data_IF_925272222885
#
_entry.id   IF_925272222885
#
_cell.length_a   1.000
_cell.length_b   1.000
_cell.length_c   1.000
_cell.angle_alpha   90.00
_cell.angle_beta   90.00
_cell.angle_gamma   90.00
#
_symmetry.space_group_name_H-M   'P 1'
#
loop_
_entity.id
_entity.type
_entity.pdbx_description
1 polymer ?
#
# COMPACT_ATOMS: atom_id res chain seq x y z
N UNK A 1 -8.59 11.36 -17.66
CA UNK A 1 -8.39 11.73 -16.12
C UNK A 1 -6.85 11.56 -16.10
N UNK A 2 -6.26 12.15 -15.07
CA UNK A 2 -4.92 11.98 -15.10
C UNK A 2 -5.08 11.69 -13.25
N UNK A 3 -4.11 10.26 -13.94
CA UNK A 3 -3.16 10.05 -12.37
C UNK A 3 -1.98 9.60 -12.33
N UNK A 4 -1.86 9.56 -10.58
CA UNK A 4 -0.39 10.17 -10.20
C UNK A 4 -0.30 9.36 -8.86
N UNK A 5 0.72 8.39 -9.33
CA UNK A 5 0.74 7.37 -8.09
C UNK A 5 2.02 8.19 -7.11
N UNK A 6 1.61 7.82 -5.56
CA UNK A 6 3.04 8.53 -4.64
C UNK A 6 3.30 7.54 -3.44
N UNK A 7 4.65 7.37 -3.43
CA UNK A 7 5.38 6.62 -2.48
C UNK A 7 5.58 7.16 -1.12
N UNK A 8 5.01 7.73 -0.15
CA UNK A 8 5.33 8.48 0.73
C UNK A 8 6.71 7.69 1.43
N UNK A 9 7.78 8.44 1.68
CA UNK A 9 9.04 7.55 2.69
C UNK A 9 9.70 8.29 3.73
N UNK A 10 9.93 7.65 4.44
CA UNK A 10 11.18 8.63 5.37
C UNK A 10 11.92 7.67 6.16
N UNK A 11 13.14 7.83 5.72
CA UNK A 11 14.52 7.03 5.72
C UNK A 11 15.10 7.21 8.04
N UNK A 12 14.33 7.93 8.89
CA UNK A 12 14.54 7.28 10.10
C UNK A 12 13.65 6.50 10.50
N UNK A 13 13.45 5.58 9.88
CA UNK A 13 12.85 4.27 10.21
C UNK A 13 13.43 3.77 12.03
N UNK A 14 12.24 3.80 12.69
CA UNK A 14 13.10 3.14 14.13
C UNK A 14 13.03 1.72 14.50
N UNK A 15 11.70 0.95 13.67
CA UNK A 15 11.64 -0.62 14.10
C UNK A 15 12.41 -1.31 13.42
N UNK A 16 12.80 -1.05 12.15
CA UNK A 16 13.50 -1.56 11.05
C UNK A 16 14.63 -0.64 10.31
N UNK A 17 15.76 -0.16 10.97
CA UNK A 17 16.64 1.27 10.68
C UNK A 17 16.76 0.78 8.70
N UNK A 18 16.75 2.00 8.16
CA UNK A 18 16.94 1.82 6.68
C UNK A 18 16.04 1.45 5.69
N UNK A 19 14.88 0.56 6.46
CA UNK A 19 14.10 -0.13 5.74
C UNK A 19 13.55 -0.24 4.30
N UNK A 20 13.33 1.33 4.32
CA UNK A 20 13.31 1.77 2.83
C UNK A 20 14.27 0.46 1.28
N UNK A 21 15.29 1.71 1.61
CA UNK A 21 16.70 1.06 1.17
C UNK A 21 17.52 -0.17 1.33
N UNK A 22 17.17 -0.81 2.21
CA UNK A 22 17.66 -2.22 2.69
C UNK A 22 17.62 -2.74 1.38
N UNK A 23 18.49 -3.68 1.36
CA UNK A 23 18.21 -4.75 -0.21
C UNK A 23 17.80 -6.19 0.43
N UNK A 24 16.97 -6.20 -0.48
CA UNK A 24 17.38 -8.39 -0.45
C UNK A 24 18.12 -8.91 -0.99
N UNK A 25 18.48 -10.27 -0.68
CA UNK A 25 19.26 -10.93 -1.01
C UNK A 25 19.98 -11.25 -2.99
N UNK A 26 19.08 -10.56 -3.60
CA UNK A 26 19.08 -9.92 -4.83
C UNK A 26 19.64 -8.56 -5.05
N UNK A 27 20.09 -8.08 -4.22
CA UNK A 27 20.56 -7.05 -4.16
C UNK A 27 19.75 -5.46 -4.42
N UNK A 28 18.04 -5.56 -4.68
CA UNK A 28 17.68 -4.86 -4.71
C UNK A 28 17.10 -4.48 -3.76
N UNK A 29 17.01 -3.02 -3.36
CA UNK A 29 16.64 -1.83 -2.30
C UNK A 29 14.80 -2.36 -2.00
N UNK A 30 14.52 -2.37 -0.70
CA UNK A 30 12.64 -2.57 -0.27
C UNK A 30 11.95 -1.72 -1.80
N UNK A 31 12.38 -0.49 -1.35
CA UNK A 31 11.61 0.48 -2.28
C UNK A 31 11.73 0.31 -3.76
N UNK A 32 12.51 -0.32 -4.39
CA UNK A 32 12.55 -0.74 -5.79
C UNK A 32 11.26 -1.40 -6.13
N UNK A 33 10.62 -2.49 -5.52
CA UNK A 33 9.75 -3.10 -6.07
C UNK A 33 8.39 -3.11 -5.97
N UNK A 34 7.72 -2.02 -5.17
CA UNK A 34 6.37 -1.72 -5.62
C UNK A 34 6.58 -0.28 -6.29
N UNK A 35 7.64 0.63 -6.17
CA UNK A 35 8.24 1.63 -7.57
C UNK A 35 8.16 0.93 -8.73
N UNK A 36 8.86 -0.65 -8.95
CA UNK A 36 8.68 -1.19 -10.07
C UNK A 36 7.24 -1.59 -10.67
N UNK A 37 6.88 -2.29 -9.95
CA UNK A 37 5.05 -2.36 -10.05
C UNK A 37 4.26 -1.15 -10.44
N UNK A 38 4.86 0.06 -9.87
CA UNK A 38 3.74 1.38 -10.30
C UNK A 38 3.84 1.23 -11.60
N UNK A 39 5.28 1.73 -11.73
CA UNK A 39 5.67 2.10 -13.37
C UNK A 39 5.40 1.34 -14.37
N UNK A 40 4.77 0.05 -13.86
CA UNK A 40 4.13 -0.98 -15.07
C UNK A 40 2.90 -1.10 -15.45
N UNK A 41 2.09 0.35 -14.26
CA UNK A 41 0.59 0.30 -14.76
C UNK A 41 0.18 1.36 -15.39
N UNK A 42 -0.18 1.18 -16.69
CA UNK A 42 -0.14 1.87 -17.60
C UNK A 42 -1.00 3.35 -17.74
N UNK A 43 -2.15 3.14 -16.82
CA UNK A 43 -2.84 4.44 -16.54
C UNK A 43 -2.47 5.28 -15.39
N UNK A 44 -1.28 5.08 -14.79
CA UNK A 44 -0.29 5.66 -14.25
C UNK A 44 0.81 6.83 -14.94
N UNK A 45 0.22 8.11 -15.01
CA UNK A 45 1.00 8.89 -15.73
C UNK A 45 2.28 8.96 -15.32
N UNK A 46 2.25 9.30 -14.20
CA UNK A 46 3.61 9.94 -12.94
C UNK A 46 3.37 9.23 -11.79
N UNK A 47 5.11 8.21 -11.61
CA UNK A 47 5.13 8.00 -10.22
C UNK A 47 6.26 8.63 -9.50
N UNK A 48 5.69 9.05 -8.04
CA UNK A 48 6.40 9.92 -7.36
C UNK A 48 6.52 9.45 -5.72
N UNK A 49 8.15 9.46 -5.64
CA UNK A 49 8.53 8.72 -4.50
C UNK A 49 8.70 10.77 -3.22
N UNK A 50 7.82 10.63 -2.22
CA UNK A 50 7.43 12.03 -1.76
C UNK A 50 8.30 11.85 -0.16
N UNK A 51 9.53 12.38 -0.29
CA UNK A 51 10.17 11.82 0.77
C UNK A 51 11.03 13.02 1.31
N UNK A 52 11.66 13.44 2.21
CA UNK A 52 12.04 14.49 3.06
C UNK A 52 13.56 14.11 2.43
N UNK A 53 14.68 12.97 2.85
CA UNK A 53 15.74 13.20 2.43
C UNK A 53 16.27 12.89 0.80
N UNK A 54 16.92 13.57 0.41
CA UNK A 54 17.16 13.24 -1.13
C UNK A 54 17.89 12.50 -1.28
N UNK A 55 18.58 11.68 -0.40
CA UNK A 55 19.74 10.38 -0.63
C UNK A 55 18.71 9.59 -1.32
N UNK A 56 17.70 9.55 -0.67
CA UNK A 56 16.79 8.62 -1.77
C UNK A 56 16.78 8.27 -2.76
N UNK A 57 16.79 9.87 -3.90
CA UNK A 57 17.31 9.42 -5.60
C UNK A 57 18.07 8.13 -5.91
N UNK A 58 19.49 8.08 -5.11
CA UNK A 58 20.44 6.61 -5.42
C UNK A 58 19.66 5.87 -5.42
N UNK A 59 18.52 5.00 -4.89
CA UNK A 59 17.60 4.23 -4.57
C UNK A 59 16.48 3.88 -5.88
N UNK A 60 16.11 4.75 -6.55
CA UNK A 60 15.23 4.73 -7.46
C UNK A 60 15.13 4.19 -8.70
N UNK A 61 14.15 3.57 -9.31
CA UNK A 61 14.26 3.11 -10.53
C UNK A 61 13.90 4.30 -11.45
N UNK A 62 14.67 4.16 -12.69
CA UNK A 62 14.76 5.29 -13.79
C UNK A 62 12.80 4.95 -14.11
N UNK A 63 12.49 6.32 -14.09
CA UNK A 63 11.14 6.58 -14.77
C UNK A 63 10.41 7.18 -12.93
N UNK A 64 11.05 7.11 -12.16
CA UNK A 64 10.36 7.64 -10.49
C UNK A 64 10.60 9.20 -10.23
N UNK A 65 10.07 10.04 -10.09
CA UNK A 65 10.41 11.33 -9.81
C UNK A 65 10.57 11.57 -8.21
N UNK A 66 11.79 11.86 -7.83
CA UNK A 66 11.50 12.21 -6.48
C UNK A 66 10.88 13.70 -6.47
N UNK A 67 9.98 13.80 -5.18
CA UNK A 67 9.34 15.06 -4.92
C UNK A 67 9.95 15.17 -3.24
N UNK A 68 10.78 16.30 -2.74
CA UNK A 68 11.14 16.36 -2.04
C UNK A 68 9.58 17.03 -0.85
N UNK A 69 9.68 16.52 0.11
CA UNK A 69 8.43 17.07 1.30
C UNK A 69 9.21 17.35 2.20
N UNK A 70 8.09 18.13 3.22
CA UNK A 70 8.95 19.64 4.11
C UNK A 70 9.13 18.38 5.35
N UNK A 71 10.09 18.79 6.07
CA UNK A 71 10.45 17.55 7.32
C UNK A 71 9.49 17.77 8.48
N UNK A 72 8.97 18.86 8.90
CA UNK A 72 7.21 19.14 9.17
C UNK A 72 6.60 17.46 9.00
N UNK A 73 6.52 16.79 8.17
CA UNK A 73 6.00 15.69 7.81
C UNK A 73 6.52 14.25 8.25
N UNK A 74 7.64 14.33 8.76
CA UNK A 74 8.52 13.48 9.55
C UNK A 74 8.21 12.83 11.05
N UNK A 75 7.34 14.20 11.64
CA UNK A 75 6.95 13.76 12.97
C UNK A 75 6.38 12.40 13.08
N UNK A 76 6.72 11.52 14.21
CA UNK A 76 5.68 10.54 14.63
C UNK A 76 4.52 10.60 14.65
N UNK A 77 3.83 11.88 15.11
CA UNK A 77 2.45 12.18 14.96
C UNK A 77 1.73 12.70 14.10
N UNK A 78 2.27 12.51 12.85
CA UNK A 78 1.87 12.95 11.26
C UNK A 78 1.17 12.11 11.09
N UNK A 79 -0.07 12.09 10.69
CA UNK A 79 -0.67 11.29 10.15
C UNK A 79 -0.69 11.06 8.14
N UNK A 80 -0.86 9.98 8.25
CA UNK A 80 -0.73 9.62 6.68
C UNK A 80 -1.40 10.78 5.71
N UNK A 81 -3.23 11.08 5.80
CA UNK A 81 -3.68 11.58 5.67
C UNK A 81 -3.29 13.62 5.06
N UNK A 82 -2.63 13.73 6.11
CA UNK A 82 -1.72 15.00 6.10
C UNK A 82 -1.04 15.18 5.32
N UNK A 83 -0.18 14.02 5.21
CA UNK A 83 1.36 13.65 4.29
C UNK A 83 0.54 13.62 2.68
N UNK A 84 -0.56 13.18 2.12
CA UNK A 84 -1.40 12.98 1.18
C UNK A 84 -2.46 13.82 1.00
N UNK A 85 -2.37 15.08 1.94
CA UNK A 85 -3.43 15.89 1.46
C UNK A 85 -2.56 17.08 0.95
N UNK A 86 -1.23 16.88 1.47
CA UNK A 86 0.03 18.21 1.33
C UNK A 86 0.65 17.61 -0.05
N UNK A 87 0.77 16.53 -0.33
CA UNK A 87 1.27 15.94 -1.57
C UNK A 87 0.12 16.43 -2.88
N UNK A 88 -1.25 16.09 -2.63
CA UNK A 88 -2.20 16.77 -3.63
C UNK A 88 -2.39 17.89 -3.99
N UNK A 89 -1.85 18.81 -3.33
CA UNK A 89 -1.69 20.09 -3.17
C UNK A 89 -0.71 20.73 -4.14
N UNK A 90 0.40 19.72 -3.96
CA UNK A 90 1.50 19.87 -4.48
C UNK A 90 1.57 19.15 -6.06
N UNK A 91 0.90 18.36 -6.28
CA UNK A 91 0.67 17.69 -7.63
C UNK A 91 -0.96 17.41 -7.72
N UNK A 92 -1.40 18.15 -8.93
CA UNK A 92 -2.30 18.26 -9.20
C UNK A 92 -2.84 16.87 -10.19
N UNK A 93 -3.85 15.98 -9.44
CA UNK A 93 -3.97 15.12 -10.63
C UNK A 93 -5.78 14.62 -9.70
N UNK A 94 -6.79 13.86 -11.37
CA UNK A 94 -7.73 13.34 -11.04
C UNK A 94 -8.05 12.06 -10.00
N UNK A 95 -7.00 11.27 -10.16
CA UNK A 95 -7.03 9.90 -9.02
C UNK A 95 -5.48 9.80 -8.62
N UNK A 96 -5.19 9.68 -6.96
CA UNK A 96 -4.38 9.15 -6.86
C UNK A 96 -4.25 7.76 -6.39
N UNK A 97 -2.92 7.33 -6.22
CA UNK A 97 -2.61 6.06 -6.31
C UNK A 97 -1.78 5.96 -5.27
N UNK A 98 -1.73 5.60 -4.12
CA UNK A 98 -0.70 5.40 -2.85
C UNK A 98 -0.44 4.19 -2.17
N UNK A 99 0.79 4.34 -2.42
CA UNK A 99 1.16 2.69 -1.83
C UNK A 99 2.17 3.07 -0.86
N UNK A 100 2.89 1.89 0.03
CA UNK A 100 4.38 1.46 1.00
C UNK A 100 4.90 0.80 0.26
N UNK A 101 6.03 1.24 0.44
CA UNK A 101 7.16 0.17 0.28
C UNK A 101 7.42 -1.18 1.05
N UNK A 102 6.57 -1.33 2.18
CA UNK A 102 6.16 -2.13 3.38
C UNK A 102 5.56 -3.37 2.36
N UNK A 103 4.70 -3.55 1.20
CA UNK A 103 4.23 -4.35 0.63
C UNK A 103 4.70 -4.41 -0.99
N UNK A 104 6.02 -4.97 -0.86
CA UNK A 104 6.66 -6.01 -1.80
C UNK A 104 6.36 -6.42 -2.80
N UNK A 105 5.10 -7.17 -3.07
CA UNK A 105 4.09 -8.16 -3.80
C UNK A 105 3.04 -7.47 -3.98
N UNK A 106 2.93 -6.48 -4.05
CA UNK A 106 1.71 -6.10 -4.54
C UNK A 106 1.61 -5.95 -6.09
N UNK A 107 0.37 -6.54 -6.64
CA UNK A 107 0.48 -6.71 -8.52
C UNK A 107 -0.29 -5.71 -8.86
N UNK A 108 0.54 -6.08 -10.20
CA UNK A 108 -0.17 -4.38 -11.06
C UNK A 108 -1.65 -4.49 -11.67
N UNK A 109 -2.28 -5.84 -11.56
CA UNK A 109 -3.55 -6.77 -12.00
C UNK A 109 -4.30 -6.06 -10.62
N UNK A 110 -3.89 -5.60 -9.59
CA UNK A 110 -4.82 -6.01 -8.28
C UNK A 110 -4.49 -3.96 -8.60
N UNK A 111 -3.43 -3.21 -8.63
CA UNK A 111 -3.97 -2.08 -8.66
C UNK A 111 -4.81 -1.13 -9.65
N UNK A 112 -4.58 -1.95 -10.74
CA UNK A 112 -5.45 -2.41 -12.16
C UNK A 112 -6.97 -2.59 -11.83
N UNK A 113 -7.33 -3.34 -11.22
CA UNK A 113 -8.55 -3.58 -10.71
C UNK A 113 -9.20 -2.13 -10.18
N UNK A 114 -8.36 -1.59 -8.81
CA UNK A 114 -8.89 -0.69 -8.32
C UNK A 114 -8.79 0.74 -9.11
N UNK A 115 -8.18 1.15 -10.10
CA UNK A 115 -8.22 1.85 -10.87
C UNK A 115 -9.38 2.06 -11.98
N UNK A 116 -9.79 0.75 -12.45
CA UNK A 116 -10.64 0.57 -12.86
C UNK A 116 -12.24 1.07 -12.74
N UNK A 117 -12.18 0.39 -11.19
CA UNK A 117 -13.64 0.72 -10.40
C UNK A 117 -13.25 1.84 -10.50
N UNK A 118 -12.34 3.23 -9.62
CA UNK A 118 -12.15 4.35 -9.14
C UNK A 118 -12.35 5.32 -10.64
N UNK A 119 -11.85 4.59 -11.92
CA UNK A 119 -11.82 5.57 -13.38
C UNK A 119 -13.24 5.68 -14.04
N UNK A 120 -14.06 4.40 -13.53
CA UNK A 120 -15.17 4.12 -14.10
C UNK A 120 -16.56 5.23 -13.56
N UNK A 121 -16.08 5.77 -12.26
CA UNK A 121 -17.19 6.23 -11.85
C UNK A 121 -17.92 5.53 -11.01
N UNK A 122 -17.58 4.40 -10.75
CA UNK A 122 -18.82 3.50 -9.80
C UNK A 122 -18.70 3.64 -8.68
N UNK A 123 -17.10 3.64 -7.89
CA UNK A 123 -16.50 4.27 -6.68
C UNK A 123 -15.70 5.28 -6.67
N UNK A 124 -15.70 6.08 -5.13
CA UNK A 124 -14.91 7.15 -5.27
C UNK A 124 -13.72 6.72 -4.78
N UNK A 125 -13.32 5.36 -4.36
CA UNK A 125 -12.09 5.16 -4.11
C UNK A 125 -11.69 3.54 -4.07
N UNK A 126 -10.69 3.16 -3.89
CA UNK A 126 -10.66 1.37 -3.68
C UNK A 126 -9.44 1.57 -2.90
N UNK A 127 -9.69 -0.08 -2.20
CA UNK A 127 -7.88 -0.39 -1.61
C UNK A 127 -7.79 -1.45 -1.37
N UNK A 128 -6.38 -1.93 -1.39
CA UNK A 128 -6.51 -3.48 -1.10
C UNK A 128 -6.80 -4.55 0.10
N UNK A 129 -7.53 -5.60 0.31
CA UNK A 129 -8.25 -6.15 1.52
C UNK A 129 -7.69 -7.64 1.30
N UNK A 130 -7.44 -8.16 2.31
CA UNK A 130 -7.45 -9.50 2.42
C UNK A 130 -8.67 -9.99 3.18
N UNK A 131 -9.56 -11.06 2.72
CA UNK A 131 -10.51 -11.83 2.87
C UNK A 131 -9.82 -13.39 4.34
N UNK A 132 -10.65 -12.73 4.93
CA UNK A 132 -10.35 -13.77 6.05
C UNK A 132 -11.69 -14.66 6.42
N UNK A 133 -11.38 -15.95 6.93
CA UNK A 133 -12.18 -16.68 7.07
C UNK A 133 -11.86 -17.50 8.29
N UNK A 134 -11.48 -16.70 8.98
CA UNK A 134 -10.91 -16.93 10.62
C UNK A 134 -11.82 -16.92 11.61
N UNK A 135 -11.24 -17.96 12.76
CA UNK A 135 -11.96 -17.41 14.26
C UNK A 135 -11.99 -16.54 14.98
N UNK A 136 -12.31 -15.33 15.29
CA UNK A 136 -12.26 -14.28 15.60
C UNK A 136 -12.29 -14.14 16.92
N UNK A 137 -12.12 -13.66 18.10
CA UNK A 137 -12.22 -13.17 19.30
C UNK A 137 -12.04 -11.61 19.25
N UNK A 138 -13.00 -11.03 19.96
CA UNK A 138 -12.65 -10.00 20.94
C UNK A 138 -13.31 -9.87 21.79
N UNK A 139 -12.93 -8.91 23.20
CA UNK A 139 -13.02 -8.93 24.50
C UNK A 139 -13.38 -10.32 25.39
N UNK A 140 -12.53 -11.44 24.94
CA UNK A 140 -12.42 -12.49 25.73
C UNK A 140 -13.56 -13.50 24.89
N UNK A 141 -14.96 -13.08 23.81
CA UNK A 141 -15.63 -14.03 23.42
C UNK A 141 -15.42 -13.94 21.73
N UNK A 142 -15.87 -15.09 21.22
CA UNK A 142 -16.53 -15.28 19.68
C UNK A 142 -16.83 -14.50 19.19
N UNK A 143 -15.99 -13.87 17.96
CA UNK A 143 -17.03 -12.19 17.47
C UNK A 143 -17.74 -12.75 16.79
N UNK A 144 -17.10 -13.77 15.80
CA UNK A 144 -17.99 -14.25 14.08
C UNK A 144 -18.61 -15.53 14.03
N UNK A 145 -18.70 -16.48 15.22
CA UNK A 145 -19.00 -17.62 14.92
C UNK A 145 -19.90 -18.14 16.84
N UNK A 146 -20.94 -19.01 16.89
CA UNK A 146 -21.22 -19.43 18.30
C UNK A 146 -20.74 -20.52 18.70
N UNK A 147 -20.38 -20.59 20.03
CA UNK A 147 -19.61 -21.72 20.57
C UNK A 147 -20.52 -23.00 20.98
N UNK A 148 -21.27 -23.30 20.93
CA UNK A 148 -22.10 -24.51 20.72
C UNK A 148 -22.75 -24.52 19.32
N UNK A 149 -22.23 -23.75 18.07
CA UNK A 149 -22.38 -24.23 16.79
C UNK A 149 -21.62 -24.18 15.85
N UNK A 150 -20.49 -24.13 16.21
CA UNK A 150 -18.97 -23.71 15.72
C UNK A 150 -19.28 -24.54 14.03
N UNK A 151 -19.03 -23.60 12.99
CA UNK A 151 -18.65 -23.88 12.06
C UNK A 151 -17.54 -24.94 11.13
N UNK A 152 -17.58 -24.73 9.63
CA UNK A 152 -16.05 -25.02 9.34
C UNK A 152 -15.68 -23.79 9.07
N UNK A 153 -14.74 -23.22 8.63
CA UNK A 153 -13.86 -21.82 8.48
C UNK A 153 -14.21 -21.53 6.97
N UNK A 154 -14.73 -22.13 5.98
CA UNK A 154 -14.85 -22.21 5.11
C UNK A 154 -16.45 -21.70 4.40
N UNK A 155 -17.11 -22.30 5.54
CA UNK A 155 -18.71 -21.85 5.68
C UNK A 155 -19.08 -20.20 6.64
N UNK A 156 -17.89 -19.68 7.40
CA UNK A 156 -17.96 -18.44 7.83
C UNK A 156 -18.27 -17.20 7.10
N UNK A 157 -18.84 -16.57 7.02
CA UNK A 157 -18.84 -14.63 6.25
C UNK A 157 -18.40 -14.35 6.59
N UNK A 158 -17.43 -13.69 5.23
CA UNK A 158 -15.70 -13.44 5.09
C UNK A 158 -16.11 -11.97 5.54
N UNK A 159 -14.65 -11.67 6.40
CA UNK A 159 -14.19 -10.51 7.15
C UNK A 159 -13.64 -10.08 6.14
N UNK A 160 -13.12 -8.95 6.49
CA UNK A 160 -11.75 -7.71 4.97
C UNK A 160 -10.77 -7.00 6.36
N UNK A 161 -9.65 -7.55 6.07
CA UNK A 161 -8.49 -7.17 6.48
C UNK A 161 -7.99 -5.97 5.45
N UNK A 162 -8.07 -4.61 6.31
CA UNK A 162 -7.35 -3.66 5.29
C UNK A 162 -5.78 -3.32 5.50
N UNK A 163 -5.01 -3.94 4.17
CA UNK A 163 -3.73 -4.48 3.76
C UNK A 163 -3.39 -3.20 3.86
N UNK A 164 -1.81 -2.90 3.93
CA UNK A 164 -0.66 -1.70 3.46
C UNK A 164 -0.86 -1.47 2.16
N UNK A 165 -1.25 -2.27 1.09
CA UNK A 165 -0.61 -2.64 -0.26
C UNK A 165 -0.89 -1.14 -1.04
N UNK A 166 -2.59 -1.06 -1.18
CA UNK A 166 -2.28 0.28 -2.15
C UNK A 166 -3.82 0.68 -1.29
N UNK A 167 -3.66 2.54 -1.90
CA UNK A 167 -5.18 2.96 -1.68
C UNK A 167 -5.02 3.95 -3.28
N UNK A 168 -6.46 4.13 -3.78
CA UNK A 168 -6.87 4.75 -4.70
C UNK A 168 -7.64 5.16 -4.66
N UNK A 169 -7.83 6.65 -4.72
CA UNK A 169 -8.67 7.73 -4.59
C UNK A 169 -8.86 8.93 -5.86
N UNK A 170 -10.48 9.71 -5.30
CA UNK A 170 -10.22 10.58 -5.93
C UNK A 170 -10.10 11.79 -5.30
N UNK A 171 -9.52 12.73 -6.50
CA UNK A 171 -8.72 14.29 -5.80
C UNK A 171 -9.87 14.98 -4.49
N UNK A 172 -11.24 14.72 -5.10
CA UNK A 172 -12.21 15.13 -3.96
C UNK A 172 -12.16 14.57 -2.68
N UNK A 173 -11.72 13.06 -2.53
CA UNK A 173 -11.75 12.34 -1.19
C UNK A 173 -10.74 13.18 -0.39
N UNK A 174 -9.85 13.20 -0.98
CA UNK A 174 -8.34 14.05 0.19
C UNK A 174 -8.51 15.05 0.26
N UNK A 175 -9.26 16.12 -0.81
CA UNK A 175 -9.37 17.52 -0.67
C UNK A 175 -10.69 18.10 0.07
N UNK A 176 -11.64 17.37 -0.64
CA UNK A 176 -12.96 17.53 0.84
C UNK A 176 -12.93 16.90 2.07
N UNK A 177 -12.83 15.66 2.09
CA UNK A 177 -13.11 14.56 3.44
C UNK A 177 -11.92 14.51 4.03
N UNK A 178 -10.55 15.23 3.56
CA UNK A 178 -9.52 15.05 4.06
C UNK A 178 -8.60 13.33 4.71
N UNK A 179 -9.07 12.28 3.91
CA UNK A 179 -8.73 10.91 4.32
C UNK A 179 -8.52 10.42 2.34
N UNK A 180 -8.30 8.83 2.57
CA UNK A 180 -7.74 8.23 1.31
C UNK A 180 -9.06 7.36 0.65
N UNK A 181 -10.11 7.07 1.86
CA UNK A 181 -11.03 6.19 1.80
C UNK A 181 -11.60 7.03 1.98
N UNK A 182 -12.87 6.88 0.32
CA UNK A 182 -14.26 7.80 0.35
C UNK A 182 -15.67 7.26 1.27
N UNK A 183 -16.35 7.72 0.63
CA UNK A 183 -18.36 7.15 1.23
C UNK A 183 -18.30 6.06 0.36
N UNK A 184 -17.94 5.40 -0.71
CA UNK A 184 -18.33 4.60 -1.82
C UNK A 184 -16.74 3.54 -2.05
N UNK A 185 -16.36 3.18 -1.31
CA UNK A 185 -15.01 2.06 -1.59
C UNK A 185 -15.33 1.11 -2.30
N UNK A 186 -14.26 0.78 -3.15
CA UNK A 186 -14.34 -0.84 -3.93
C UNK A 186 -13.45 -1.23 -2.95
N UNK A 187 -13.31 -2.64 -2.20
CA UNK A 187 -12.62 -3.44 -2.15
C UNK A 187 -12.00 -4.36 -2.90
N UNK A 188 -10.70 -4.26 -2.66
CA UNK A 188 -9.91 -5.31 -3.97
C UNK A 188 -9.52 -6.39 -2.73
N UNK A 189 -10.02 -7.29 -3.25
CA UNK A 189 -9.52 -8.84 -2.40
C UNK A 189 -8.08 -9.20 -3.06
N UNK A 190 -6.97 -9.12 -2.33
CA UNK A 190 -5.40 -9.52 -2.59
C UNK A 190 -5.15 -10.65 -2.25
N UNK A 191 -4.45 -11.75 -3.04
CA UNK A 191 -3.55 -12.53 -2.34
C UNK A 191 -2.88 -12.60 -0.68
N UNK A 192 -2.70 -13.89 -0.05
CA UNK A 192 -2.07 -14.12 0.95
C UNK A 192 -0.62 -13.39 0.57
N UNK A 193 -0.04 -13.34 -0.40
CA UNK A 193 2.09 -12.98 -0.52
C UNK A 193 1.27 -11.51 -0.90
N UNK A 194 0.69 -11.01 -1.57
CA UNK A 194 0.03 -9.83 -1.84
C UNK A 194 0.08 -8.71 -0.37
N UNK A 195 -0.82 -9.58 0.58
CA UNK A 195 -1.01 -8.80 1.69
C UNK A 195 0.09 -8.99 2.65
N UNK A 196 1.58 -9.17 2.49
CA UNK A 196 2.79 -9.23 3.45
C UNK A 196 3.05 -7.73 3.62
N UNK A 197 3.00 -7.34 4.46
CA UNK A 197 3.71 -6.16 4.95
C UNK A 197 4.84 -6.05 6.03
N UNK A 198 5.76 -5.26 6.08
CA UNK A 198 6.90 -5.46 6.52
C UNK A 198 7.39 -4.07 7.36
N UNK A 199 7.02 -4.93 8.67
CA UNK A 199 6.96 -3.86 9.29
C UNK A 199 8.48 -3.92 10.90
N UNK A 200 9.10 -5.09 10.82
CA UNK A 200 9.54 -5.94 11.77
C UNK A 200 10.78 -6.59 11.42
N UNK A 201 12.37 -6.62 11.44
CA UNK A 201 13.38 -7.41 10.99
C UNK A 201 12.90 -9.29 10.73
N UNK A 202 12.22 -9.50 11.35
CA UNK A 202 11.68 -10.77 10.63
C UNK A 202 10.80 -10.61 9.81
N UNK A 203 9.71 -9.79 9.68
CA UNK A 203 9.02 -9.70 7.92
C UNK A 203 9.77 -9.75 6.82
N UNK A 204 10.82 -8.91 6.69
CA UNK A 204 11.58 -8.29 6.62
C UNK A 204 12.40 -10.02 5.86
N UNK A 205 12.75 -10.58 6.19
CA UNK A 205 13.69 -12.37 6.06
C UNK A 205 12.39 -12.88 5.68
N UNK A 206 11.36 -12.88 5.93
CA UNK A 206 10.20 -13.78 5.43
C UNK A 206 9.92 -13.06 3.91
N UNK A 207 9.80 -12.14 3.74
CA UNK A 207 9.41 -11.60 2.64
C UNK A 207 10.94 -11.64 1.75
N UNK A 208 12.24 -11.76 2.25
CA UNK A 208 13.37 -11.91 1.39
C UNK A 208 13.19 -13.38 0.29
N UNK A 209 13.02 -14.36 1.79
CA UNK A 209 12.96 -15.46 1.37
C UNK A 209 11.51 -16.10 0.51
N UNK A 210 10.55 -15.18 0.62
CA UNK A 210 9.65 -15.53 -0.34
C UNK A 210 9.89 -15.15 -1.63
N UNK A 211 10.44 -13.83 -1.78
CA UNK A 211 10.34 -13.30 -3.26
C UNK A 211 11.90 -14.31 -4.27
N UNK A 212 12.91 -15.20 -3.29
CA UNK A 212 13.59 -16.40 -3.66
C UNK A 212 13.13 -17.26 -3.95
N UNK A 213 11.71 -17.50 -3.46
CA UNK A 213 11.06 -18.96 -3.75
C UNK A 213 10.19 -18.60 -4.94
N UNK A 214 9.61 -17.79 -5.16
CA UNK A 214 8.90 -17.19 -6.42
C UNK A 214 9.79 -17.13 -7.67
N UNK A 215 10.45 -16.44 -7.50
CA UNK A 215 11.94 -16.60 -8.66
C UNK A 215 12.48 -17.78 -8.86
N UNK A 216 12.70 -19.07 -8.32
CA UNK A 216 12.88 -20.89 -8.51
C UNK A 216 11.08 -20.77 -9.06
N UNK A 217 10.14 -21.10 -8.99
CA UNK A 217 8.71 -21.37 -9.43
C UNK A 217 8.28 -20.62 -10.50
N UNK A 218 8.94 -19.97 -11.22
CA UNK A 218 8.18 -19.05 -12.78
C UNK A 218 8.78 -19.36 -13.63
#
# INVERSE_FOLDING_TARGET
>A
MKVAAVVPMKLNNRRLPQKNTKPFTNGRPLCWYILSTLLEVEAIEKVYVYCSNPSIQEYLPQGVEYLRRGEDLDQDSTKMNEVLARFAGEVPADVYVMTHTTAPFVRKESIEKGLEAVLSGAYDSAFAVKELRDFLWKDGKPFNYALDAIPRTQDLEPLYQETSGFYIYRQEVITQLGRRIGEKPKLVTVSEVESVDIDEAEDFLIADALYNLSLIHI
#
